data_IF_858018521150
#
_entry.id   IF_858018521150
#
_cell.length_a   1.000
_cell.length_b   1.000
_cell.length_c   1.000
_cell.angle_alpha   90.00
_cell.angle_beta   90.00
_cell.angle_gamma   90.00
#
_symmetry.space_group_name_H-M   'P 1'
#
loop_
_entity.id
_entity.type
_entity.pdbx_description
1 polymer ?
#
# COMPACT_ATOMS: atom_id res chain seq x y z
N UNK A 1 -20.89 15.93 18.01
CA UNK A 1 -19.94 15.79 16.93
C UNK A 1 -21.13 16.40 16.22
N UNK A 2 -21.88 15.62 15.13
CA UNK A 2 -23.08 16.31 13.95
C UNK A 2 -23.59 17.15 14.65
N UNK A 3 -24.24 18.26 15.71
CA UNK A 3 -24.70 18.91 16.15
C UNK A 3 -23.92 20.43 16.07
N UNK A 4 -22.73 20.07 16.35
CA UNK A 4 -21.99 20.83 16.56
C UNK A 4 -21.22 21.20 15.06
N UNK A 5 -21.33 20.57 14.11
CA UNK A 5 -20.90 21.03 12.80
C UNK A 5 -21.98 21.70 12.70
N UNK A 6 -23.43 21.30 12.13
CA UNK A 6 -24.44 22.04 11.72
C UNK A 6 -24.46 23.50 12.08
N UNK A 7 -24.19 23.47 14.03
CA UNK A 7 -23.84 24.80 14.13
C UNK A 7 -23.14 25.53 13.56
N UNK A 8 -21.73 25.35 13.66
CA UNK A 8 -20.18 25.78 12.83
C UNK A 8 -20.82 26.30 11.34
N UNK A 9 -21.65 25.45 10.23
CA UNK A 9 -22.20 25.78 9.15
C UNK A 9 -23.36 26.82 8.78
N UNK A 10 -23.98 27.02 10.13
CA UNK A 10 -25.07 28.08 10.16
C UNK A 10 -24.37 29.47 10.70
N UNK A 11 -23.19 29.34 11.03
CA UNK A 11 -22.23 30.64 11.80
C UNK A 11 -22.91 30.67 13.06
N UNK A 12 -23.14 29.86 13.92
CA UNK A 12 -23.62 29.93 15.33
C UNK A 12 -22.53 29.97 16.22
N UNK A 13 -21.28 28.74 15.31
CA UNK A 13 -20.35 28.45 16.41
C UNK A 13 -19.33 28.91 15.76
N UNK A 14 -17.98 29.27 16.86
CA UNK A 14 -16.69 29.39 15.45
C UNK A 14 -16.18 28.25 15.39
N UNK A 15 -15.68 28.39 13.86
CA UNK A 15 -14.37 27.29 13.36
C UNK A 15 -13.56 26.75 14.49
N UNK A 16 -12.81 25.53 14.14
CA UNK A 16 -11.59 25.35 14.51
C UNK A 16 -10.72 26.11 13.86
N UNK A 17 -10.67 25.57 11.99
CA UNK A 17 -9.95 26.16 11.44
C UNK A 17 -11.33 26.90 10.38
N UNK A 18 -10.61 27.66 9.36
CA UNK A 18 -11.43 28.30 8.08
C UNK A 18 -9.86 28.43 7.08
N UNK A 19 -10.00 27.96 6.33
CA UNK A 19 -9.11 27.88 5.06
C UNK A 19 -9.64 28.73 4.07
N UNK A 20 -9.43 29.85 3.98
CA UNK A 20 -9.74 31.05 2.47
C UNK A 20 -9.27 30.45 1.47
N UNK A 21 -9.52 31.69 0.11
CA UNK A 21 -9.53 31.42 -0.78
C UNK A 21 -8.53 30.21 -1.50
N UNK A 22 -8.99 28.91 -1.30
CA UNK A 22 -8.90 28.26 -1.69
C UNK A 22 -9.78 27.59 -3.23
N UNK A 23 -8.86 27.08 -4.10
CA UNK A 23 -9.33 26.03 -5.49
C UNK A 23 -9.50 24.94 -4.64
N UNK A 24 -11.12 24.80 -4.58
CA UNK A 24 -11.17 23.42 -4.01
C UNK A 24 -10.59 22.45 -5.51
N UNK A 25 -9.91 20.83 -5.28
CA UNK A 25 -10.22 20.01 -6.54
C UNK A 25 -11.48 19.30 -5.83
N UNK A 26 -12.37 19.43 -6.61
CA UNK A 26 -13.63 18.58 -6.35
C UNK A 26 -13.95 16.81 -7.23
N UNK A 27 -13.19 16.19 -6.29
CA UNK A 27 -13.24 14.93 -6.83
C UNK A 27 -14.59 14.10 -6.76
N UNK A 28 -15.92 14.57 -6.11
CA UNK A 28 -17.35 14.11 -6.63
C UNK A 28 -17.26 13.72 -7.86
N UNK A 29 -17.38 16.30 -8.29
CA UNK A 29 -17.43 16.51 -9.59
C UNK A 29 -16.89 16.50 -10.86
N UNK A 30 -15.83 16.21 -10.62
CA UNK A 30 -14.18 16.02 -11.64
C UNK A 30 -14.11 17.59 -11.56
N UNK A 31 -14.59 18.49 -10.77
CA UNK A 31 -14.30 20.31 -11.38
C UNK A 31 -13.12 20.93 -10.29
N UNK A 32 -13.16 21.89 -11.01
CA UNK A 32 -12.46 23.03 -9.86
C UNK A 32 -12.90 24.43 -9.39
N UNK A 33 -13.57 24.91 -8.22
CA UNK A 33 -14.14 26.03 -8.24
C UNK A 33 -13.30 26.65 -7.14
N UNK A 34 -14.02 28.15 -6.68
CA UNK A 34 -13.08 28.90 -5.83
C UNK A 34 -13.93 28.77 -4.42
N UNK A 35 -13.50 28.59 -3.04
CA UNK A 35 -14.33 28.61 -1.78
C UNK A 35 -13.60 28.65 -0.72
N UNK A 36 -14.45 28.63 0.34
CA UNK A 36 -13.58 28.90 1.72
C UNK A 36 -14.08 27.35 2.21
N UNK A 37 -13.38 26.71 3.27
CA UNK A 37 -13.21 25.23 3.95
C UNK A 37 -13.43 25.80 5.07
N UNK A 38 -14.45 25.03 5.93
CA UNK A 38 -14.79 25.21 7.71
C UNK A 38 -14.57 24.17 8.03
N UNK A 39 -13.46 24.21 9.57
CA UNK A 39 -13.76 22.37 9.94
C UNK A 39 -13.81 23.17 11.36
N UNK A 40 -14.30 21.92 12.22
CA UNK A 40 -14.65 21.55 13.23
C UNK A 40 -14.58 20.24 13.75
N UNK A 41 -13.79 20.21 15.01
CA UNK A 41 -13.79 19.00 15.42
C UNK A 41 -13.25 17.48 14.60
N UNK A 42 -12.27 17.91 13.66
CA UNK A 42 -11.59 16.68 12.77
C UNK A 42 -12.58 17.02 11.89
N UNK A 43 -13.44 17.43 11.17
CA UNK A 43 -14.23 17.84 10.39
C UNK A 43 -14.79 18.46 9.36
N UNK A 44 -15.20 18.51 8.15
CA UNK A 44 -15.54 19.65 7.25
C UNK A 44 -17.05 20.15 7.40
N UNK A 45 -17.29 21.08 8.18
CA UNK A 45 -18.46 21.57 8.37
C UNK A 45 -19.21 22.37 7.31
N UNK A 46 -18.79 23.18 6.98
CA UNK A 46 -18.93 23.89 5.85
C UNK A 46 -18.37 23.84 4.11
N UNK A 47 -18.24 23.95 3.01
CA UNK A 47 -17.51 24.28 1.75
C UNK A 47 -18.39 25.26 1.29
N UNK A 48 -17.92 26.70 1.45
CA UNK A 48 -18.91 27.89 0.96
C UNK A 48 -17.93 28.60 0.24
N UNK A 49 -18.66 29.72 -0.17
CA UNK A 49 -17.77 30.87 -1.41
C UNK A 49 -17.37 32.20 -0.06
N UNK A 50 -16.09 32.63 -0.72
CA UNK A 50 -15.15 32.95 0.18
C UNK A 50 -15.81 34.18 0.55
N UNK A 51 -15.90 34.48 1.82
CA UNK A 51 -16.37 35.45 2.54
C UNK A 51 -17.25 35.47 3.33
N UNK A 52 -18.05 34.33 3.26
CA UNK A 52 -18.93 33.74 4.04
C UNK A 52 -18.98 33.19 5.16
N UNK A 53 -17.58 32.85 5.66
CA UNK A 53 -17.44 32.70 7.49
C UNK A 53 -16.47 33.85 7.64
N UNK A 54 -16.93 33.91 9.11
CA UNK A 54 -15.70 35.34 9.66
C UNK A 54 -15.12 34.90 11.00
N UNK A 55 -15.59 34.01 11.65
CA UNK A 55 -15.46 33.80 13.22
C UNK A 55 -14.64 31.76 12.92
N UNK A 56 -13.49 31.77 13.78
CA UNK A 56 -12.42 30.77 13.30
C UNK A 56 -11.38 30.84 13.90
N UNK A 57 -11.01 29.90 15.10
CA UNK A 57 -9.89 30.06 16.41
C UNK A 57 -8.74 30.19 15.35
N UNK A 58 -8.54 29.23 14.36
CA UNK A 58 -7.54 29.71 13.60
C UNK A 58 -7.88 29.59 11.52
N UNK A 59 -6.84 30.87 10.96
CA UNK A 59 -7.48 31.53 9.69
C UNK A 59 -6.23 31.13 8.79
N UNK A 60 -6.48 30.46 8.02
CA UNK A 60 -5.47 30.26 6.74
C UNK A 60 -5.24 31.11 5.44
N UNK A 61 -5.23 31.43 5.21
CA UNK A 61 -5.26 32.29 3.60
C UNK A 61 -4.20 31.55 2.89
N UNK A 62 -4.82 30.64 1.67
CA UNK A 62 -3.80 30.03 0.77
C UNK A 62 -3.97 30.34 -0.56
N UNK A 63 -4.11 31.85 -0.64
CA UNK A 63 -3.81 32.93 -1.62
C UNK A 63 -4.06 32.04 -3.11
N UNK A 64 -5.58 31.44 -3.33
CA UNK A 64 -5.43 30.65 -4.51
C UNK A 64 -4.97 29.65 -5.07
N UNK A 65 -4.05 28.99 -4.04
CA UNK A 65 -3.85 27.19 -4.06
C UNK A 65 -4.75 26.32 -4.05
N UNK A 66 -4.27 25.19 -4.60
CA UNK A 66 -5.60 23.87 -4.28
C UNK A 66 -5.66 23.58 -3.47
N UNK A 67 -6.63 23.26 -2.74
CA UNK A 67 -7.11 22.67 -1.73
C UNK A 67 -7.64 21.19 -2.29
N UNK A 68 -7.01 19.80 -2.18
CA UNK A 68 -7.46 18.31 -2.52
C UNK A 68 -7.29 17.81 -1.22
N UNK A 69 -8.60 16.44 -1.05
CA UNK A 69 -8.59 15.56 -0.14
C UNK A 69 -7.00 15.42 0.20
N UNK A 70 -6.93 14.49 1.30
CA UNK A 70 -5.32 13.70 1.65
C UNK A 70 -5.23 12.69 0.94
N UNK A 71 -4.06 12.30 0.30
CA UNK A 71 -4.21 11.49 -0.68
C UNK A 71 -3.88 9.93 0.41
N UNK A 72 -4.60 8.93 -0.48
CA UNK A 72 -4.33 7.41 0.16
C UNK A 72 -3.97 6.45 -0.81
N UNK A 73 -2.62 5.79 -0.01
CA UNK A 73 -1.88 4.85 -0.26
C UNK A 73 -2.62 3.05 -0.02
N UNK A 74 -3.63 2.61 -1.67
CA UNK A 74 -4.13 2.01 -1.20
C UNK A 74 -3.89 0.14 -1.19
N UNK A 75 -2.55 0.09 -1.03
CA UNK A 75 -1.93 -1.26 -0.88
C UNK A 75 -0.39 -1.18 -0.68
N UNK A 76 0.04 -0.87 0.14
CA UNK A 76 1.96 -0.89 0.92
C UNK A 76 2.18 -1.96 1.90
N UNK A 77 3.40 -1.70 1.70
CA UNK A 77 4.41 -3.15 2.69
C UNK A 77 4.98 -1.91 3.43
N UNK A 78 5.03 -1.71 4.76
CA UNK A 78 6.03 -0.79 5.63
C UNK A 78 7.26 -0.89 5.27
N UNK A 79 7.59 -2.48 5.44
CA UNK A 79 8.82 -3.53 5.95
C UNK A 79 9.72 -3.23 4.62
N UNK A 80 9.24 -3.10 3.53
CA UNK A 80 10.35 -3.12 2.07
C UNK A 80 10.72 -1.73 2.04
N UNK A 81 10.07 -0.45 2.77
CA UNK A 81 11.02 0.61 3.18
C UNK A 81 12.41 0.86 4.18
N UNK A 82 12.40 -0.46 5.04
CA UNK A 82 13.35 -0.22 5.91
C UNK A 82 13.00 0.47 6.94
N UNK A 83 12.26 0.74 7.57
CA UNK A 83 11.74 2.11 8.13
C UNK A 83 10.85 1.52 9.51
N UNK A 84 10.53 2.31 10.69
CA UNK A 84 9.49 1.70 11.54
C UNK A 84 8.32 2.35 11.05
N UNK A 85 7.05 2.10 11.42
CA UNK A 85 5.73 2.73 10.79
C UNK A 85 5.59 3.95 11.41
N UNK A 86 5.91 4.50 12.02
CA UNK A 86 6.29 5.93 12.82
C UNK A 86 7.53 6.42 11.54
N UNK A 87 8.40 6.67 11.08
CA UNK A 87 9.13 6.90 10.34
C UNK A 87 8.44 7.26 8.98
N UNK A 88 8.06 6.02 8.13
CA UNK A 88 7.25 5.90 7.16
C UNK A 88 6.18 6.33 6.62
N UNK A 89 5.23 6.84 8.00
CA UNK A 89 3.96 7.33 7.90
C UNK A 89 4.24 9.27 8.07
N UNK A 90 5.53 9.43 8.56
CA UNK A 90 6.12 10.59 8.85
C UNK A 90 6.64 11.16 7.41
N UNK A 91 7.33 10.31 6.44
CA UNK A 91 8.04 10.40 5.14
C UNK A 91 6.11 10.37 3.80
N UNK A 92 5.40 10.01 4.49
CA UNK A 92 4.35 9.78 3.66
C UNK A 92 3.09 10.88 3.71
N UNK A 93 3.17 11.59 5.08
CA UNK A 93 3.05 12.73 5.33
C UNK A 93 3.33 13.85 4.93
N UNK A 94 4.44 14.08 4.73
CA UNK A 94 5.33 14.87 3.68
C UNK A 94 4.99 15.16 2.45
N UNK A 95 4.14 13.98 2.00
CA UNK A 95 4.56 14.12 0.26
C UNK A 95 2.37 14.25 0.23
N UNK A 96 1.92 14.14 1.06
CA UNK A 96 0.40 14.14 1.16
C UNK A 96 -0.76 13.39 1.54
N UNK A 97 0.11 12.04 1.79
CA UNK A 97 -0.67 10.94 1.78
C UNK A 97 -1.38 11.08 3.07
N UNK A 98 -2.29 10.98 3.80
CA UNK A 98 -3.37 11.03 5.32
C UNK A 98 -3.44 9.73 5.32
N UNK A 99 -3.62 8.31 4.63
CA UNK A 99 -4.25 7.53 4.58
C UNK A 99 -3.59 6.07 4.11
N UNK A 100 -3.21 5.45 4.77
CA UNK A 100 -2.40 4.07 4.50
C UNK A 100 -3.24 3.15 4.30
N UNK A 101 -2.97 2.14 3.87
CA UNK A 101 -3.86 0.82 4.07
C UNK A 101 -2.66 -0.11 3.30
N UNK A 102 -2.28 -0.93 4.75
CA UNK A 102 -0.84 -1.85 4.59
C UNK A 102 -0.94 -3.41 5.16
N UNK A 103 -0.37 -3.97 4.16
CA UNK A 103 -0.13 -5.79 4.61
C UNK A 103 0.96 -6.11 5.36
N UNK A 104 1.11 -6.35 6.34
CA UNK A 104 2.67 -6.44 7.34
C UNK A 104 2.61 -8.03 7.11
N UNK A 105 2.40 -8.49 5.72
CA UNK A 105 3.01 -10.19 5.88
C UNK A 105 4.57 -10.51 6.18
N UNK A 106 5.34 -9.65 5.76
CA UNK A 106 6.97 -10.05 6.33
C UNK A 106 7.15 -9.75 7.49
N UNK A 107 6.64 -8.99 8.42
CA UNK A 107 6.61 -8.92 9.77
C UNK A 107 5.63 -10.59 10.24
N UNK A 108 4.75 -10.69 9.93
CA UNK A 108 3.74 -11.73 10.46
C UNK A 108 4.39 -13.16 10.39
N UNK A 109 5.11 -13.04 8.83
CA UNK A 109 5.85 -14.69 8.76
C UNK A 109 7.56 -14.64 9.91
N UNK A 110 7.86 -13.84 10.34
CA UNK A 110 8.60 -13.69 11.27
C UNK A 110 8.02 -13.34 12.87
N UNK A 111 7.09 -12.98 13.25
CA UNK A 111 6.92 -13.10 14.89
C UNK A 111 4.82 -12.86 15.03
N UNK A 112 4.55 -13.34 13.97
CA UNK A 112 2.24 -13.21 13.67
C UNK A 112 1.76 -12.21 14.23
N UNK A 113 1.01 -12.54 15.16
CA UNK A 113 0.21 -11.58 16.01
C UNK A 113 0.86 -10.18 16.31
N UNK A 114 2.20 -10.48 17.26
CA UNK A 114 2.98 -9.42 18.04
C UNK A 114 3.25 -8.84 16.80
N UNK A 115 3.89 -8.99 16.03
CA UNK A 115 4.82 -8.11 14.49
C UNK A 115 3.17 -7.48 13.90
N UNK A 116 2.15 -7.68 13.85
CA UNK A 116 1.26 -7.45 12.94
C UNK A 116 0.37 -5.97 13.85
N UNK A 117 0.42 -6.42 15.78
CA UNK A 117 -0.27 -5.41 16.79
C UNK A 117 1.03 -4.13 16.65
N UNK A 118 2.86 -4.53 16.20
CA UNK A 118 3.48 -3.56 16.63
C UNK A 118 2.92 -2.25 15.08
N UNK A 119 3.08 -3.37 13.94
CA UNK A 119 2.95 -2.40 12.96
C UNK A 119 1.50 -1.21 13.10
N UNK A 120 0.40 -1.86 13.53
CA UNK A 120 -0.80 -1.36 13.45
C UNK A 120 -0.64 -0.01 14.59
N UNK A 121 -0.30 -0.54 15.86
CA UNK A 121 -0.20 0.41 17.15
C UNK A 121 0.88 1.41 16.78
N UNK A 122 2.02 1.14 15.81
CA UNK A 122 2.87 2.32 15.98
C UNK A 122 2.71 3.05 14.97
N UNK A 123 1.78 2.56 13.99
CA UNK A 123 1.12 3.52 12.79
C UNK A 123 0.51 4.49 13.40
N UNK A 124 -0.53 3.93 14.36
CA UNK A 124 -1.51 4.83 14.72
C UNK A 124 -1.16 5.83 15.84
N UNK A 125 0.17 5.79 16.45
CA UNK A 125 0.49 6.76 16.67
C UNK A 125 0.69 7.92 15.64
N UNK A 126 0.29 8.19 14.79
CA UNK A 126 1.17 9.13 13.83
C UNK A 126 -0.32 9.49 13.46
N UNK A 127 -0.22 11.08 13.23
CA UNK A 127 -1.72 12.21 12.56
C UNK A 127 -1.70 11.41 11.13
N UNK A 128 -1.80 10.48 11.08
CA UNK A 128 -2.35 9.42 9.87
C UNK A 128 -3.61 8.28 9.81
N UNK A 129 -4.33 8.41 9.08
CA UNK A 129 -5.42 7.37 8.79
C UNK A 129 -4.61 5.80 8.81
N UNK A 130 -4.49 4.73 9.53
CA UNK A 130 -3.42 3.77 9.33
C UNK A 130 -4.12 2.62 9.52
N UNK A 131 -4.49 2.13 8.31
CA UNK A 131 -5.37 0.68 8.18
C UNK A 131 -4.33 -0.42 8.43
N UNK A 132 -4.54 -1.66 8.74
CA UNK A 132 -3.52 -3.11 8.26
C UNK A 132 -4.93 -4.06 7.66
N UNK A 133 -4.18 -4.87 6.78
CA UNK A 133 -4.75 -6.06 6.19
C UNK A 133 -4.18 -7.44 6.66
N UNK A 134 -4.89 -8.19 7.57
CA UNK A 134 -4.54 -9.44 7.77
C UNK A 134 -4.02 -10.28 6.74
N UNK A 135 -2.63 -10.96 7.12
CA UNK A 135 -1.92 -11.45 5.94
C UNK A 135 -2.14 -12.76 5.89
N UNK A 136 -2.97 -12.80 4.49
CA UNK A 136 -3.71 -13.89 3.87
C UNK A 136 -2.91 -15.31 3.90
N UNK A 137 -1.38 -14.98 3.37
CA UNK A 137 -0.23 -15.99 3.17
C UNK A 137 0.65 -16.14 3.95
N UNK A 138 0.82 -16.59 5.16
CA UNK A 138 1.81 -16.53 6.08
C UNK A 138 2.25 -17.89 6.57
N UNK A 139 2.59 -18.75 6.04
CA UNK A 139 3.88 -18.68 5.07
C UNK A 139 3.51 -18.30 3.73
N UNK A 140 4.13 -17.75 2.97
CA UNK A 140 4.23 -17.90 1.57
C UNK A 140 3.57 -18.90 0.44
N UNK A 141 4.52 -19.79 1.01
CA UNK A 141 4.74 -21.15 0.49
C UNK A 141 4.91 -22.20 1.49
N UNK A 142 4.15 -23.21 1.12
CA UNK A 142 4.68 -24.31 2.09
C UNK A 142 5.81 -24.99 2.46
N UNK A 143 6.86 -24.52 1.34
CA UNK A 143 8.50 -25.01 1.57
C UNK A 143 9.25 -23.62 2.54
N UNK A 144 8.47 -23.01 2.75
CA UNK A 144 9.12 -21.92 4.00
C UNK A 144 9.14 -22.33 5.25
N UNK A 145 10.37 -22.21 6.21
CA UNK A 145 10.50 -22.32 7.59
C UNK A 145 10.42 -20.86 8.04
N UNK A 146 9.07 -20.33 8.45
CA UNK A 146 8.60 -19.70 8.74
C UNK A 146 8.33 -19.37 10.29
N UNK A 147 8.34 -18.10 10.97
CA UNK A 147 8.46 -18.06 12.29
C UNK A 147 6.95 -18.30 12.67
N UNK A 148 5.95 -17.86 12.25
CA UNK A 148 4.89 -18.08 12.44
C UNK A 148 3.37 -18.52 11.37
N UNK A 149 2.45 -19.01 11.71
CA UNK A 149 1.73 -19.88 10.41
C UNK A 149 0.49 -18.40 10.96
N UNK A 150 -0.10 -17.90 9.86
CA UNK A 150 -1.65 -17.23 10.10
C UNK A 150 -2.22 -17.34 9.45
N UNK A 151 -3.27 -18.91 10.03
CA UNK A 151 -4.47 -19.29 9.62
C UNK A 151 -5.82 -18.88 9.90
N UNK A 152 -6.92 -19.01 10.04
CA UNK A 152 -8.02 -18.46 9.91
C UNK A 152 -8.53 -18.29 11.23
N UNK A 153 -8.19 -18.96 12.39
CA UNK A 153 -8.25 -18.55 13.84
C UNK A 153 -7.22 -18.05 14.07
N UNK A 154 -6.21 -17.53 13.90
CA UNK A 154 -5.18 -16.56 14.12
C UNK A 154 -5.47 -14.95 13.56
N UNK A 155 -6.27 -15.09 12.08
CA UNK A 155 -6.77 -14.36 12.01
C UNK A 155 -8.12 -13.78 12.24
N UNK A 156 -8.91 -14.86 12.90
CA UNK A 156 -10.72 -14.19 13.65
C UNK A 156 -10.10 -13.32 15.28
N UNK A 157 -8.91 -13.72 15.83
CA UNK A 157 -8.37 -13.30 17.02
C UNK A 157 -8.19 -11.70 16.62
N UNK A 158 -7.77 -11.52 15.53
CA UNK A 158 -7.13 -9.87 15.47
C UNK A 158 -8.03 -9.53 14.54
N UNK A 159 -8.93 -10.01 14.02
CA UNK A 159 -9.89 -8.97 13.06
C UNK A 159 -11.05 -8.26 13.10
N UNK A 160 -11.00 -8.12 14.56
CA UNK A 160 -12.17 -6.87 15.30
C UNK A 160 -11.15 -5.95 16.04
N UNK A 161 -10.01 -5.91 16.24
CA UNK A 161 -9.00 -4.99 16.44
C UNK A 161 -8.90 -3.88 15.71
N UNK A 162 -9.03 -2.41 16.27
CA UNK A 162 -9.36 -0.97 15.73
C UNK A 162 -8.02 -0.57 14.63
N UNK A 163 -8.39 -0.83 13.64
CA UNK A 163 -7.99 -0.11 12.28
C UNK A 163 -7.27 -1.51 11.43
N UNK A 164 -7.89 -2.55 12.15
CA UNK A 164 -7.98 -3.96 10.97
C UNK A 164 -9.22 -3.67 9.97
N UNK A 165 -8.35 -3.52 8.69
CA UNK A 165 -9.75 -3.36 7.76
C UNK A 165 -9.91 -4.67 6.94
N UNK A 166 -9.21 -5.47 6.59
CA UNK A 166 -9.38 -6.68 5.51
C UNK A 166 -8.39 -8.18 5.82
N UNK A 167 -8.71 -8.69 4.64
CA UNK A 167 -7.77 -9.83 4.32
C UNK A 167 -6.82 -9.07 3.15
N UNK A 168 -5.16 -9.25 3.83
CA UNK A 168 -3.89 -8.54 2.41
C UNK A 168 -4.44 -9.56 1.33
N UNK A 169 -3.11 -9.50 0.50
CA UNK A 169 -3.35 -9.34 -0.53
C UNK A 169 -2.67 -11.33 -0.70
N UNK A 170 -4.41 -12.03 -1.65
CA UNK A 170 -4.08 -13.61 -1.55
C UNK A 170 -3.18 -13.86 -2.90
N UNK A 171 -2.02 -14.08 -2.79
CA UNK A 171 -0.73 -14.93 -3.05
C UNK A 171 -1.16 -15.92 -3.35
N UNK A 172 -2.11 -17.05 -2.67
CA UNK A 172 -2.63 -18.42 -3.72
C UNK A 172 -3.43 -18.91 -4.60
N UNK A 173 -3.04 -18.59 -5.32
CA UNK A 173 -3.95 -18.25 -6.35
C UNK A 173 -4.17 -20.35 -6.65
N UNK A 174 -2.87 -20.92 -6.73
CA UNK A 174 -3.46 -22.44 -6.60
C UNK A 174 -4.26 -22.80 -5.79
N UNK A 175 -4.05 -22.34 -4.53
CA UNK A 175 -4.61 -22.68 -3.12
C UNK A 175 -6.25 -22.13 -3.58
N UNK A 176 -6.49 -21.16 -4.17
CA UNK A 176 -8.08 -20.64 -4.42
C UNK A 176 -8.51 -21.73 -5.58
N UNK A 177 -7.70 -21.88 -6.29
CA UNK A 177 -8.36 -22.53 -7.69
C UNK A 177 -8.46 -23.83 -7.42
N UNK A 178 -7.52 -24.95 -6.10
CA UNK A 178 -7.77 -26.09 -6.36
C UNK A 178 -9.01 -26.32 -4.79
N UNK A 179 -9.53 -25.54 -4.30
CA UNK A 179 -10.42 -25.38 -3.17
C UNK A 179 -9.69 -25.79 -1.87
N UNK A 180 -8.25 -25.56 -1.75
CA UNK A 180 -7.39 -25.64 -0.15
C UNK A 180 -8.38 -25.41 0.61
N UNK A 181 -8.83 -26.31 1.71
CA UNK A 181 -9.18 -26.04 2.63
C UNK A 181 -8.97 -24.85 3.66
N UNK A 182 -7.36 -24.58 3.82
CA UNK A 182 -7.17 -23.72 4.75
C UNK A 182 -6.98 -22.27 3.84
N UNK A 183 -7.14 -22.20 2.64
CA UNK A 183 -7.46 -20.90 1.73
C UNK A 183 -8.63 -20.32 2.27
N UNK A 184 -9.52 -21.53 1.55
CA UNK A 184 -11.13 -20.97 1.50
C UNK A 184 -11.58 -20.92 3.57
N UNK A 185 -11.03 -21.53 4.28
CA UNK A 185 -11.35 -20.97 5.97
C UNK A 185 -11.20 -19.63 5.62
N UNK A 186 -9.79 -18.87 5.47
CA UNK A 186 -9.98 -17.24 5.66
C UNK A 186 -10.62 -16.81 4.93
N UNK A 187 -10.57 -16.95 3.51
CA UNK A 187 -11.65 -16.05 2.61
C UNK A 187 -13.30 -15.83 3.54
N UNK A 188 -13.60 -17.11 3.82
CA UNK A 188 -14.85 -17.61 4.48
C UNK A 188 -15.10 -17.03 5.54
N UNK A 189 -14.29 -16.78 6.17
CA UNK A 189 -14.11 -15.88 7.80
C UNK A 189 -14.29 -14.06 7.02
N UNK A 190 -13.55 -13.47 6.49
CA UNK A 190 -13.71 -12.40 5.49
C UNK A 190 -14.79 -12.41 5.23
N UNK A 191 -15.56 -12.76 4.27
CA UNK A 191 -16.81 -12.42 3.24
C UNK A 191 -18.11 -12.78 4.37
N UNK A 192 -17.78 -13.61 5.46
CA UNK A 192 -19.57 -13.61 6.48
C UNK A 192 -19.32 -12.07 7.30
N UNK A 193 -18.00 -11.45 7.56
CA UNK A 193 -18.04 -10.51 7.98
C UNK A 193 -17.87 -8.82 7.39
N UNK A 194 -17.93 -9.47 5.94
CA UNK A 194 -18.02 -8.19 4.78
C UNK A 194 -16.97 -7.47 4.75
N UNK A 195 -16.06 -8.30 4.47
CA UNK A 195 -15.02 -7.60 4.63
C UNK A 195 -13.93 -7.72 3.22
N UNK A 196 -13.30 -6.35 3.15
CA UNK A 196 -12.12 -6.47 1.60
C UNK A 196 -11.63 -7.34 1.72
N UNK A 197 -11.10 -8.40 0.80
CA UNK A 197 -10.20 -9.15 0.57
C UNK A 197 -9.16 -8.92 -0.78
N UNK A 198 -8.53 -8.60 -0.14
CA UNK A 198 -7.40 -7.89 -1.30
C UNK A 198 -6.45 -9.46 -2.18
N UNK A 199 -6.36 -9.13 -3.39
CA UNK A 199 -5.73 -9.91 -4.45
C UNK A 199 -4.76 -9.84 -4.85
N UNK A 200 -3.95 -10.74 -5.27
CA UNK A 200 -2.26 -10.82 -6.31
C UNK A 200 -2.14 -11.64 -6.77
N UNK A 201 -2.28 -11.15 -7.87
CA UNK A 201 -2.71 -11.97 -8.93
C UNK A 201 -2.15 -12.01 -10.89
N UNK A 202 -0.64 -11.92 -10.13
CA UNK A 202 -0.17 -11.52 -11.88
C UNK A 202 -0.21 -12.44 -12.77
N UNK A 203 -0.24 -12.04 -13.86
CA UNK A 203 -0.54 -12.81 -15.43
C UNK A 203 -1.81 -13.45 -15.42
N UNK A 204 -3.01 -13.99 -13.96
CA UNK A 204 -3.62 -14.67 -14.27
C UNK A 204 -4.71 -14.21 -15.25
N UNK A 205 -5.22 -14.92 -16.18
CA UNK A 205 -5.96 -14.67 -17.22
C UNK A 205 -7.49 -16.04 -17.44
N UNK A 206 -8.35 -15.66 -18.13
CA UNK A 206 -9.45 -16.57 -18.82
C UNK A 206 -10.02 -16.77 -17.80
N UNK A 207 -10.46 -18.28 -17.66
CA UNK A 207 -11.20 -19.33 -16.62
C UNK A 207 -10.44 -19.24 -15.39
N UNK A 208 -9.43 -19.10 -14.71
CA UNK A 208 -8.30 -19.00 -13.67
C UNK A 208 -9.30 -17.58 -12.95
N UNK A 209 -9.15 -16.49 -13.69
CA UNK A 209 -9.49 -15.20 -13.29
C UNK A 209 -10.86 -15.01 -12.73
N UNK A 210 -11.67 -15.88 -13.56
CA UNK A 210 -13.33 -15.76 -13.28
C UNK A 210 -13.27 -16.65 -12.19
N UNK A 211 -12.87 -17.58 -11.96
CA UNK A 211 -12.45 -18.32 -10.38
C UNK A 211 -12.08 -17.38 -9.45
N UNK A 212 -11.04 -16.97 -9.47
CA UNK A 212 -10.40 -16.18 -8.59
C UNK A 212 -11.48 -15.22 -8.29
N UNK A 213 -11.73 -14.55 -8.91
CA UNK A 213 -12.63 -13.47 -8.47
C UNK A 213 -13.90 -13.46 -8.36
N UNK A 214 -14.48 -14.93 -8.86
CA UNK A 214 -15.84 -15.41 -7.85
C UNK A 214 -15.33 -15.72 -6.46
N UNK A 215 -14.60 -16.35 -6.13
CA UNK A 215 -14.03 -16.09 -4.65
C UNK A 215 -14.35 -15.26 -3.97
N UNK A 216 -14.59 -13.90 -4.07
CA UNK A 216 -14.89 -12.68 -3.31
C UNK A 216 -13.49 -12.17 -2.89
N UNK A 217 -12.76 -12.41 -3.63
CA UNK A 217 -11.98 -11.17 -3.43
C UNK A 217 -12.09 -10.23 -4.76
N UNK A 218 -11.70 -8.55 -4.02
CA UNK A 218 -12.07 -7.61 -4.63
C UNK A 218 -11.06 -6.80 -5.46
N UNK A 219 -9.83 -6.71 -5.03
CA UNK A 219 -8.69 -6.12 -5.75
C UNK A 219 -7.86 -7.18 -6.42
N UNK A 220 -6.99 -6.38 -7.26
CA UNK A 220 -5.50 -6.78 -7.63
C UNK A 220 -4.87 -5.33 -8.14
N UNK A 221 -3.19 -5.89 -7.22
CA UNK A 221 -1.97 -4.84 -7.95
C UNK A 221 -1.22 -5.48 -8.87
N UNK A 222 -1.18 -6.48 -9.23
CA UNK A 222 -0.22 -7.29 -9.72
C UNK A 222 -0.09 -6.96 -11.36
N UNK A 223 -0.97 -6.71 -12.35
CA UNK A 223 -1.35 -5.93 -13.50
C UNK A 223 0.00 -5.16 -13.79
N UNK A 224 0.65 -5.63 -14.86
CA UNK A 224 2.07 -5.24 -15.64
C UNK A 224 1.71 -4.55 -17.15
N UNK A 225 0.19 -4.74 -17.50
CA UNK A 225 -0.16 -4.45 -19.01
C UNK A 225 -1.67 -3.87 -18.88
N UNK A 226 -2.05 -3.15 -19.63
CA UNK A 226 -3.17 -2.76 -19.97
C UNK A 226 -4.44 -3.72 -19.84
N UNK A 227 -3.84 -4.76 -20.88
CA UNK A 227 -4.78 -5.66 -21.32
C UNK A 227 -5.03 -6.44 -19.71
N UNK A 228 -4.30 -6.82 -19.69
CA UNK A 228 -4.20 -7.52 -17.99
C UNK A 228 -4.91 -7.13 -16.83
N UNK A 229 -5.06 -5.76 -16.79
CA UNK A 229 -5.58 -4.79 -16.00
C UNK A 229 -7.01 -4.64 -16.48
N UNK A 230 -7.50 -4.17 -17.68
CA UNK A 230 -8.77 -4.00 -18.17
C UNK A 230 -9.60 -5.77 -18.15
N UNK A 231 -9.01 -6.65 -18.29
CA UNK A 231 -9.50 -7.96 -17.87
C UNK A 231 -9.83 -8.41 -16.67
N UNK A 232 -9.27 -7.46 -15.61
CA UNK A 232 -9.54 -7.92 -14.50
C UNK A 232 -10.45 -7.08 -13.75
N UNK A 233 -10.45 -5.38 -14.66
CA UNK A 233 -11.60 -4.51 -14.46
C UNK A 233 -12.74 -5.25 -14.73
N UNK A 234 -13.01 -5.92 -15.96
CA UNK A 234 -13.94 -6.87 -16.50
C UNK A 234 -14.55 -8.15 -15.33
N UNK A 235 -13.94 -8.62 -15.24
CA UNK A 235 -13.86 -9.81 -13.88
C UNK A 235 -14.25 -9.03 -13.02
N UNK A 236 -14.80 -7.82 -12.30
CA UNK A 236 -15.30 -7.14 -11.52
C UNK A 236 -14.23 -6.74 -9.75
N UNK A 237 -13.21 -6.99 -10.22
CA UNK A 237 -11.91 -6.59 -9.36
C UNK A 237 -11.87 -5.22 -9.61
N UNK A 238 -11.09 -4.66 -8.76
CA UNK A 238 -10.92 -2.78 -8.46
C UNK A 238 -9.05 -3.37 -9.23
N UNK A 239 -8.34 -2.42 -9.82
CA UNK A 239 -7.42 -2.41 -10.03
C UNK A 239 -6.77 -1.10 -9.25
N UNK A 240 -5.32 -1.75 -8.53
CA UNK A 240 -4.70 -0.57 -7.55
C UNK A 240 -3.66 -0.46 -8.85
N UNK A 241 -3.13 0.73 -9.01
CA UNK A 241 -2.03 0.99 -10.32
C UNK A 241 -1.09 1.26 -9.16
N UNK A 242 0.17 0.18 -9.19
CA UNK A 242 1.63 -0.05 -8.78
C UNK A 242 2.62 1.13 -9.24
N UNK A 243 3.11 1.76 -8.55
CA UNK A 243 4.62 2.06 -8.95
C UNK A 243 5.34 2.27 -7.67
N UNK A 244 6.25 1.02 -7.52
CA UNK A 244 7.25 0.70 -6.44
C UNK A 244 8.46 0.91 -6.81
N UNK A 245 9.36 0.77 -5.82
CA UNK A 245 10.37 0.41 -6.33
C UNK A 245 11.39 -0.24 -7.21
N UNK A 246 10.70 -1.52 -7.31
CA UNK A 246 11.43 -2.23 -8.23
C UNK A 246 10.03 -2.60 -9.28
N UNK A 247 8.86 -2.39 -9.12
CA UNK A 247 7.79 -3.16 -9.68
C UNK A 247 7.16 -1.77 -10.36
N UNK A 248 7.44 -1.23 -11.76
CA UNK A 248 6.62 -0.12 -12.20
C UNK A 248 6.02 -0.30 -12.81
N UNK A 249 4.60 0.14 -13.43
CA UNK A 249 3.79 -0.71 -14.15
C UNK A 249 2.65 0.54 -14.57
N UNK A 250 2.66 1.44 -13.74
CA UNK A 250 1.92 2.86 -14.11
C UNK A 250 1.47 3.13 -15.27
N UNK A 251 3.02 3.12 -15.59
CA UNK A 251 2.50 3.87 -17.53
C UNK A 251 1.74 2.84 -18.14
N UNK A 252 2.59 1.71 -18.27
CA UNK A 252 1.87 1.03 -19.16
C UNK A 252 0.19 1.13 -18.75
N UNK A 253 -0.36 0.93 -17.68
CA UNK A 253 -1.82 1.12 -17.43
C UNK A 253 -2.58 2.08 -17.54
N UNK A 254 -2.11 3.28 -17.27
CA UNK A 254 -2.57 4.82 -17.38
C UNK A 254 -2.84 5.06 -18.83
N UNK A 255 -1.68 4.88 -19.88
CA UNK A 255 -1.73 5.34 -21.27
C UNK A 255 -3.12 4.58 -21.71
N UNK A 256 -3.23 3.23 -21.39
CA UNK A 256 -4.41 2.40 -22.05
C UNK A 256 -5.81 2.82 -21.47
N UNK A 257 -5.46 3.28 -20.10
CA UNK A 257 -6.71 4.09 -19.13
C UNK A 257 -7.64 5.10 -20.11
N UNK A 258 -6.10 6.18 -20.87
CA UNK A 258 -6.34 7.49 -21.45
C UNK A 258 -6.81 7.11 -23.07
N UNK A 259 -6.09 5.94 -23.70
CA UNK A 259 -6.74 5.43 -25.10
C UNK A 259 -7.95 5.04 -25.02
N UNK A 260 -8.75 4.26 -24.09
CA UNK A 260 -9.76 3.48 -24.09
C UNK A 260 -10.63 4.17 -23.77
N UNK A 261 -10.70 5.65 -23.07
CA UNK A 261 -11.27 6.58 -22.06
C UNK A 261 -12.66 5.90 -21.10
N UNK A 262 -11.81 4.79 -20.48
CA UNK A 262 -12.48 4.21 -19.52
C UNK A 262 -13.19 4.70 -18.19
N UNK A 263 -14.12 4.08 -17.43
CA UNK A 263 -14.01 4.75 -16.42
C UNK A 263 -13.36 4.39 -15.09
N UNK A 264 -12.64 5.12 -14.37
CA UNK A 264 -11.62 4.58 -13.38
C UNK A 264 -12.29 4.67 -12.34
N UNK A 265 -13.56 4.57 -11.95
CA UNK A 265 -13.98 4.41 -10.34
C UNK A 265 -13.97 3.23 -9.60
N UNK A 266 -13.64 2.47 -10.35
CA UNK A 266 -12.58 0.87 -10.00
C UNK A 266 -11.22 0.98 -9.97
N UNK A 267 -10.41 2.01 -10.32
CA UNK A 267 -8.85 2.02 -9.76
C UNK A 267 -8.76 3.23 -8.79
N UNK A 268 -7.75 2.67 -8.61
CA UNK A 268 -7.04 3.59 -7.20
C UNK A 268 -5.40 3.50 -7.79
N UNK A 269 -4.58 4.42 -7.06
CA UNK A 269 -2.88 4.20 -6.67
C UNK A 269 -2.18 3.29 -5.50
N UNK A 270 -1.45 2.05 -5.61
CA UNK A 270 -1.02 2.22 -4.65
C UNK A 270 0.56 2.09 -4.91
N UNK A 271 1.33 1.42 -3.88
CA UNK A 271 3.14 1.98 -4.34
C UNK A 271 3.66 0.70 -4.13
N UNK A 272 2.81 -0.72 -3.17
CA UNK A 272 3.53 -1.85 -2.85
C UNK A 272 4.61 -1.93 -2.05
N UNK A 273 5.86 -2.80 -2.92
CA UNK A 273 7.39 -2.42 -2.08
C UNK A 273 7.81 -0.85 -2.31
N UNK A 274 7.96 -0.14 -1.86
CA UNK A 274 9.01 1.20 -2.12
C UNK A 274 9.89 1.52 -0.73
N UNK A 275 10.91 1.25 -1.44
CA UNK A 275 12.04 1.89 -0.28
C UNK A 275 12.27 3.35 0.13
N UNK A 276 12.51 4.04 1.24
CA UNK A 276 12.13 4.82 2.19
C UNK A 276 12.73 6.04 1.19
N UNK A 277 14.07 5.84 0.75
CA UNK A 277 15.15 6.30 -0.26
C UNK A 277 14.28 6.96 -1.31
N UNK A 278 13.49 6.32 -1.97
CA UNK A 278 12.69 6.50 -3.37
C UNK A 278 11.97 7.24 -3.06
N UNK A 279 10.65 6.92 -1.37
CA UNK A 279 9.82 7.99 -1.04
C UNK A 279 10.59 9.39 -1.02
N UNK A 280 11.54 9.52 -0.71
CA UNK A 280 12.25 10.84 0.10
C UNK A 280 12.48 11.47 -1.31
N UNK A 281 12.68 10.75 -2.31
CA UNK A 281 13.22 11.45 -3.88
C UNK A 281 12.09 11.86 -4.68
N UNK A 282 11.06 11.30 -4.52
CA UNK A 282 9.63 11.36 -5.61
C UNK A 282 8.51 11.75 -4.61
N UNK A 283 8.59 11.41 -3.64
CA UNK A 283 6.96 10.76 -2.87
C UNK A 283 6.39 9.15 -3.13
N UNK A 284 5.39 9.56 -3.26
CA UNK A 284 4.50 7.79 -3.00
C UNK A 284 3.46 8.18 -4.14
N UNK A 285 1.88 8.37 -3.58
CA UNK A 285 0.39 8.62 -4.58
C UNK A 285 0.91 10.07 -4.88
N UNK A 286 1.59 10.77 -4.48
CA UNK A 286 1.33 12.29 -5.20
C UNK A 286 2.28 11.97 -6.78
N UNK A 287 3.65 10.69 -6.35
CA UNK A 287 4.16 11.14 -7.80
C UNK A 287 3.32 9.93 -8.73
N UNK A 288 2.56 8.90 -7.99
CA UNK A 288 1.45 8.29 -9.13
C UNK A 288 0.51 9.44 -10.21
N UNK A 289 0.24 10.68 -9.17
CA UNK A 289 -0.89 11.63 -10.03
C UNK A 289 0.05 12.48 -10.71
N UNK A 290 1.36 12.73 -10.67
CA UNK A 290 2.10 13.25 -11.31
C UNK A 290 2.46 12.77 -12.37
N UNK A 291 2.61 11.58 -12.15
CA UNK A 291 3.52 10.52 -13.64
C UNK A 291 2.07 10.43 -14.44
N UNK A 292 0.68 10.29 -13.87
CA UNK A 292 -0.79 10.12 -14.86
C UNK A 292 -1.13 11.42 -15.17
N UNK A 293 -0.80 12.51 -14.75
CA UNK A 293 -0.74 13.67 -15.21
C UNK A 293 -0.31 14.13 -16.38
N UNK A 294 1.54 13.83 -16.40
CA UNK A 294 1.94 14.11 -17.49
C UNK A 294 2.02 12.83 -18.99
N UNK A 295 1.30 12.06 -18.17
CA UNK A 295 0.86 10.92 -19.47
C UNK A 295 0.03 11.78 -20.24
N UNK A 296 -0.73 12.29 -19.76
CA UNK A 296 -2.43 12.86 -20.03
C UNK A 296 -3.40 13.09 -19.61
N UNK A 297 -3.38 12.58 -18.30
CA UNK A 297 -4.63 11.78 -17.47
C UNK A 297 -5.49 13.26 -17.02
N UNK A 298 -6.46 13.95 -16.87
CA UNK A 298 -6.73 15.17 -16.42
C UNK A 298 -6.56 15.28 -15.10
N UNK A 299 -6.51 16.28 -14.26
CA UNK A 299 -6.00 16.35 -12.50
C UNK A 299 -6.99 16.08 -12.17
N UNK A 300 -7.44 16.13 -11.95
CA UNK A 300 -9.11 15.98 -11.03
C UNK A 300 -9.34 14.59 -11.30
N UNK A 301 -8.86 13.89 -11.83
CA UNK A 301 -9.35 12.24 -12.32
C UNK A 301 -8.07 11.68 -11.72
N UNK A 302 -6.90 11.94 -11.85
CA UNK A 302 -6.04 11.67 -11.45
C UNK A 302 -5.69 11.51 -9.56
N UNK A 303 -6.48 12.72 -9.25
CA UNK A 303 -6.83 12.70 -7.63
C UNK A 303 -7.93 12.14 -7.30
N UNK A 304 -8.78 11.80 -7.93
CA UNK A 304 -9.78 11.15 -8.06
C UNK A 304 -9.12 9.39 -7.03
N UNK A 305 -8.48 8.65 -8.10
CA UNK A 305 -7.71 7.80 -8.13
C UNK A 305 -6.87 7.66 -6.95
N UNK A 306 -6.44 8.59 -6.52
CA UNK A 306 -5.77 8.72 -5.39
C UNK A 306 -6.19 9.27 -3.86
N UNK A 307 -7.75 9.12 -4.13
CA UNK A 307 -8.23 9.71 -2.43
C UNK A 307 -9.88 8.87 -2.71
N UNK A 308 -10.98 9.48 -3.35
CA UNK A 308 -12.00 8.98 -3.17
C UNK A 308 -12.43 7.43 -3.79
N UNK A 309 -11.57 6.77 -4.73
CA UNK A 309 -11.66 5.53 -5.28
C UNK A 309 -11.25 5.01 -4.34
N UNK A 310 -10.19 4.73 -3.42
CA UNK A 310 -9.01 4.04 -2.77
C UNK A 310 -10.44 4.03 -1.54
N UNK A 311 -10.34 5.24 -0.99
CA UNK A 311 -11.71 5.20 0.18
C UNK A 311 -13.02 3.93 -0.09
N UNK A 312 -13.39 4.70 -1.38
CA UNK A 312 -14.42 3.52 -1.76
C UNK A 312 -14.12 2.08 -2.13
N UNK A 313 -13.06 1.82 -2.84
CA UNK A 313 -12.75 0.29 -2.75
C UNK A 313 -12.62 -0.61 -1.53
N UNK A 314 -12.33 0.38 -0.29
CA UNK A 314 -11.78 -0.11 0.83
C UNK A 314 -13.18 -0.03 1.97
N UNK A 315 -14.17 0.46 1.27
CA UNK A 315 -15.54 0.93 2.01
C UNK A 315 -15.26 1.87 3.52
N UNK A 316 -13.68 2.90 3.23
CA UNK A 316 -13.88 3.98 4.16
C UNK A 316 -14.96 4.86 3.84
N UNK A 317 -15.45 5.37 4.87
CA UNK A 317 -16.93 6.56 4.85
C UNK A 317 -16.21 7.82 5.53
N UNK A 318 -16.87 8.64 4.99
CA UNK A 318 -16.32 10.30 4.99
C UNK A 318 -14.85 10.11 5.06
N UNK A 319 -14.37 9.97 3.91
CA UNK A 319 -12.69 10.03 3.94
C UNK A 319 -12.09 10.11 2.30
N UNK A 320 -11.16 11.16 1.64
CA UNK A 320 -10.86 11.03 0.45
C UNK A 320 -11.80 12.17 -0.59
N UNK A 321 -12.32 13.01 0.05
CA UNK A 321 -13.15 14.64 -0.73
C UNK A 321 -13.03 15.06 0.47
N UNK A 322 -13.58 16.79 -0.51
CA UNK A 322 -13.63 17.88 0.73
C UNK A 322 -15.11 18.34 0.28
N UNK A 323 -15.82 17.94 1.78
CA UNK A 323 -17.58 18.03 1.46
C UNK A 323 -17.75 17.98 3.00
N UNK A 324 -18.99 18.48 3.18
CA UNK A 324 -19.49 18.61 4.38
C UNK A 324 -19.26 17.63 5.33
N UNK A 325 -19.27 17.34 6.63
CA UNK A 325 -19.36 15.90 7.15
C UNK A 325 -18.14 14.68 7.20
N UNK A 326 -17.48 14.98 5.78
CA UNK A 326 -16.31 14.59 5.64
C UNK A 326 -14.90 14.92 6.67
N UNK A 327 -14.17 13.89 7.04
CA UNK A 327 -12.94 14.15 7.35
C UNK A 327 -11.86 15.42 6.73
N UNK A 328 -11.48 15.90 7.82
CA UNK A 328 -10.99 17.35 7.77
C UNK A 328 -9.05 17.08 6.86
N UNK A 329 -8.94 15.83 6.26
CA UNK A 329 -7.35 15.19 5.63
C UNK A 329 -7.45 16.03 4.26
N UNK A 330 -6.80 17.09 4.28
CA UNK A 330 -6.24 17.38 3.28
C UNK A 330 -4.94 18.39 2.98
N UNK A 331 -4.91 18.31 1.93
CA UNK A 331 -3.56 18.91 1.06
C UNK A 331 -3.92 20.05 0.39
N UNK A 332 -3.05 20.89 0.75
CA UNK A 332 -3.30 22.39 -0.69
C UNK A 332 -1.37 21.88 -0.94
N UNK A 333 -1.93 21.75 -2.46
CA UNK A 333 -0.70 21.94 -3.20
C UNK A 333 -0.53 23.42 -3.94
N UNK A 334 0.37 23.76 -4.48
CA UNK A 334 1.16 24.65 -5.35
C UNK A 334 0.34 25.23 -6.98
N UNK A 335 0.13 24.42 -6.86
CA UNK A 335 -0.65 23.99 -8.64
C UNK A 335 -0.68 22.34 -8.91
N UNK A 336 -1.39 22.12 -9.88
CA UNK A 336 -2.01 20.70 -10.30
C UNK A 336 -0.95 20.29 -11.30
N UNK A 337 -0.10 21.20 -11.72
CA UNK A 337 1.30 20.18 -12.11
C UNK A 337 2.44 20.19 -11.45
N UNK A 338 2.79 20.78 -10.43
CA UNK A 338 3.96 20.31 -9.68
C UNK A 338 3.45 19.36 -8.35
N UNK A 339 2.36 19.64 -8.10
CA UNK A 339 1.67 18.96 -6.65
C UNK A 339 3.00 18.35 -5.34
N UNK A 340 3.17 19.88 -5.24
CA UNK A 340 4.11 20.34 -4.13
C UNK A 340 3.00 20.54 -3.15
N UNK A 341 3.08 20.02 -1.99
CA UNK A 341 2.50 19.97 -0.21
C UNK A 341 3.28 21.37 -0.22
N UNK A 342 1.79 22.53 0.52
CA UNK A 342 2.66 23.26 1.25
C UNK A 342 2.14 23.45 2.41
N UNK A 343 1.16 22.50 2.88
CA UNK A 343 0.23 21.97 3.98
C UNK A 343 -0.36 20.77 3.99
N UNK A 344 -0.04 20.07 4.99
CA UNK A 344 -1.00 18.65 4.71
C UNK A 344 -1.91 18.44 6.35
N UNK A 345 -2.80 18.44 6.41
CA UNK A 345 -4.08 18.51 7.63
C UNK A 345 -4.60 16.71 7.71
N UNK A 346 -4.44 16.38 9.01
CA UNK A 346 -4.98 15.19 9.69
C UNK A 346 -5.97 15.60 10.44
N UNK A 347 -7.37 15.62 10.16
CA UNK A 347 -8.30 16.20 10.93
C UNK A 347 -8.30 17.52 11.06
N UNK A 348 -7.94 18.36 10.37
CA UNK A 348 -8.06 19.60 10.32
C UNK A 348 -7.00 20.35 11.10
N UNK A 349 -5.63 19.29 11.83
CA UNK A 349 -4.48 20.27 12.28
C UNK A 349 -3.57 19.54 11.56
N UNK A 350 -2.62 20.08 11.20
CA UNK A 350 -1.10 20.13 10.64
C UNK A 350 -0.83 18.85 10.47
N UNK A 351 -0.60 18.20 10.00
CA UNK A 351 0.23 16.76 10.36
C UNK A 351 1.29 16.77 10.15
N UNK A 352 2.22 17.10 9.40
CA UNK A 352 3.33 17.15 9.45
C UNK A 352 4.11 17.66 10.77
N UNK A 353 3.54 18.95 11.08
CA UNK A 353 4.27 19.19 12.31
C UNK A 353 4.03 19.07 13.62
N UNK A 354 2.51 17.96 13.71
CA UNK A 354 2.23 17.05 14.46
C UNK A 354 2.91 15.56 14.67
N UNK A 355 3.59 15.03 13.40
CA UNK A 355 4.01 13.89 13.66
C UNK A 355 5.50 14.39 13.63
N UNK A 356 6.34 15.41 13.59
CA UNK A 356 7.82 15.82 13.84
C UNK A 356 7.43 15.80 15.81
N UNK A 357 6.90 15.85 16.53
CA UNK A 357 6.58 15.87 17.40
C UNK A 357 6.09 14.32 18.58
N UNK A 358 5.97 13.44 17.45
CA UNK A 358 5.83 11.91 18.10
C UNK A 358 7.22 11.28 18.84
N UNK A 359 6.71 10.88 19.89
CA UNK A 359 7.84 10.32 20.48
C UNK A 359 7.49 8.73 20.57
N UNK A 360 8.34 8.30 19.54
CA UNK A 360 8.35 7.12 18.76
C UNK A 360 8.38 5.78 19.85
N UNK A 361 7.43 4.55 19.89
CA UNK A 361 7.37 3.35 20.91
C UNK A 361 8.38 2.69 20.41
N UNK A 362 9.58 2.34 20.96
CA UNK A 362 10.49 1.33 20.57
C UNK A 362 9.21 0.14 20.49
N UNK A 363 10.56 -0.76 19.22
CA UNK A 363 9.41 -2.05 19.13
C UNK A 363 9.80 -3.14 20.37
N UNK A 364 8.32 -3.63 20.44
CA UNK A 364 8.83 -4.95 21.66
C UNK A 364 9.94 -5.47 21.70
N UNK A 365 10.17 -6.07 22.90
CA UNK A 365 11.65 -6.83 22.92
C UNK A 365 11.27 -8.29 22.31
N UNK A 366 10.22 -9.02 22.52
CA UNK A 366 9.85 -9.82 21.48
C UNK A 366 10.11 -10.02 20.52
N UNK A 367 10.21 -8.92 19.74
CA UNK A 367 10.66 -9.04 17.93
C UNK A 367 12.13 -8.49 18.15
N UNK A 368 12.74 -8.07 19.04
CA UNK A 368 13.87 -8.16 18.98
C UNK A 368 15.03 -9.38 18.91
N UNK A 369 14.23 -10.61 19.71
CA UNK A 369 14.66 -11.84 19.68
C UNK A 369 14.16 -12.72 18.91
N UNK A 370 13.60 -12.98 17.75
CA UNK A 370 12.58 -13.51 16.62
C UNK A 370 13.79 -14.51 16.07
N UNK A 371 14.65 -13.89 15.51
CA UNK A 371 15.40 -14.45 14.55
C UNK A 371 16.93 -15.21 15.46
N UNK A 372 16.99 -16.53 15.31
CA UNK A 372 17.71 -17.79 16.28
C UNK A 372 17.67 -18.66 14.97
N UNK A 373 19.36 -18.34 14.19
CA UNK A 373 19.64 -19.22 13.05
C UNK A 373 20.67 -19.78 14.04
N UNK A 374 20.72 -21.31 13.48
CA UNK A 374 21.40 -22.51 14.27
C UNK A 374 23.26 -21.80 13.80
N UNK A 375 24.13 -22.02 14.39
CA UNK A 375 25.67 -21.46 13.99
C UNK A 375 25.97 -22.55 12.92
N UNK A 376 26.83 -21.77 11.95
CA UNK A 376 27.34 -22.21 10.35
C UNK A 376 28.92 -21.67 10.16
N UNK A 377 29.25 -22.85 9.53
CA UNK A 377 30.65 -22.22 9.10
C UNK A 377 30.57 -22.07 7.61
N UNK A 378 31.69 -21.06 7.38
CA UNK A 378 31.65 -20.73 5.24
C UNK A 378 31.65 -21.81 4.16
N UNK A 379 31.89 -23.83 5.14
CA UNK A 379 31.50 -24.48 4.68
C UNK A 379 30.18 -25.10 3.61
N UNK A 380 29.10 -24.45 4.86
CA UNK A 380 27.54 -24.34 4.45
C UNK A 380 27.52 -23.83 3.04
N UNK A 381 28.41 -22.62 2.34
CA UNK A 381 28.59 -22.37 1.11
C UNK A 381 29.56 -22.85 0.26
N UNK A 382 30.24 -24.11 0.28
CA UNK A 382 30.93 -24.59 -0.18
C UNK A 382 30.05 -24.86 -2.07
N UNK A 383 31.17 -24.78 -2.99
CA UNK A 383 30.65 -25.04 -4.21
C UNK A 383 30.43 -26.11 -4.49
N UNK A 384 31.66 -27.14 -3.71
CA UNK A 384 31.12 -28.34 -3.91
C UNK A 384 30.19 -29.25 -3.31
N UNK A 385 29.71 -28.28 -2.80
CA UNK A 385 28.06 -29.31 -2.66
C UNK A 385 26.74 -28.42 -4.44
N UNK A 386 27.32 -28.33 -5.45
CA UNK A 386 27.20 -28.58 -6.43
C UNK A 386 27.96 -29.53 -7.27
N UNK A 387 27.31 -30.83 -7.57
CA UNK A 387 28.00 -32.13 -8.15
C UNK A 387 27.80 -31.76 -9.19
N UNK A 388 29.24 -32.28 -9.70
CA UNK A 388 29.20 -31.80 -11.17
C UNK A 388 28.64 -32.28 -12.13
N UNK A 389 28.01 -33.93 -12.18
CA UNK A 389 27.26 -34.77 -12.50
C UNK A 389 25.71 -34.16 -12.70
N UNK A 390 25.30 -33.32 -12.29
CA UNK A 390 24.09 -33.04 -11.78
C UNK A 390 23.61 -31.72 -12.45
N UNK A 391 22.36 -31.39 -13.18
CA UNK A 391 21.66 -30.15 -13.58
C UNK A 391 21.13 -29.68 -12.43
N UNK A 392 21.49 -28.41 -12.48
CA UNK A 392 21.04 -27.26 -11.05
C UNK A 392 20.08 -26.00 -11.81
N UNK A 393 19.23 -25.96 -11.17
CA UNK A 393 17.87 -24.50 -11.37
C UNK A 393 18.77 -23.51 -11.94
N UNK A 394 18.54 -22.33 -12.30
CA UNK A 394 19.17 -21.26 -12.52
C UNK A 394 17.84 -20.31 -12.16
N UNK A 395 17.63 -19.34 -11.35
CA UNK A 395 17.04 -18.50 -10.91
C UNK A 395 17.61 -17.10 -12.26
N UNK A 396 16.72 -16.95 -13.36
CA UNK A 396 17.04 -15.68 -14.24
C UNK A 396 15.78 -14.71 -13.92
N UNK A 397 16.67 -13.65 -13.04
CA UNK A 397 16.10 -11.86 -13.18
C UNK A 397 15.79 -11.57 -14.26
N UNK A 398 14.67 -10.33 -14.55
CA UNK A 398 14.39 -10.06 -15.39
C UNK A 398 14.67 -8.58 -15.00
N UNK A 399 15.04 -7.40 -15.58
CA UNK A 399 15.19 -6.17 -15.68
C UNK A 399 13.61 -5.80 -15.40
N UNK A 400 13.65 -4.70 -14.29
CA UNK A 400 11.65 -4.25 -14.13
C UNK A 400 11.23 -4.96 -13.51
N UNK A 401 11.58 -6.53 -13.85
CA UNK A 401 10.26 -7.38 -12.92
C UNK A 401 10.38 -8.07 -11.56
N UNK A 402 9.39 -7.96 -11.23
CA UNK A 402 9.64 -9.13 -10.14
C UNK A 402 9.77 -10.55 -9.93
N UNK A 403 8.56 -11.10 -11.40
CA UNK A 403 8.74 -12.20 -11.53
C UNK A 403 10.43 -12.90 -11.94
N UNK A 404 10.62 -14.31 -12.33
CA UNK A 404 11.85 -14.94 -12.14
C UNK A 404 11.64 -15.80 -13.69
N UNK A 405 12.16 -16.24 -14.47
CA UNK A 405 12.41 -17.32 -15.00
C UNK A 405 13.31 -18.24 -14.63
N UNK A 406 13.31 -19.97 -15.00
CA UNK A 406 13.82 -20.47 -14.97
C UNK A 406 15.03 -20.71 -15.97
N UNK A 407 16.24 -21.07 -15.62
CA UNK A 407 17.46 -21.61 -16.47
C UNK A 407 18.04 -22.87 -15.83
N UNK A 408 18.72 -23.39 -16.28
CA UNK A 408 19.45 -24.41 -15.82
C UNK A 408 20.94 -24.85 -16.31
N UNK A 409 21.76 -25.13 -15.47
CA UNK A 409 23.69 -25.18 -15.51
C UNK A 409 24.14 -26.73 -14.75
N UNK A 410 24.80 -26.71 -15.47
CA UNK A 410 25.28 -28.45 -15.05
C UNK A 410 26.38 -28.30 -13.83
N UNK A 411 26.29 -28.55 -12.60
CA UNK A 411 27.11 -28.16 -11.29
C UNK A 411 29.19 -28.17 -11.93
N UNK A 412 29.15 -29.07 -13.38
CA UNK A 412 30.68 -28.70 -13.68
C UNK A 412 30.72 -26.96 -14.25
N UNK A 413 29.92 -26.51 -14.56
CA UNK A 413 30.01 -24.93 -15.03
C UNK A 413 29.59 -24.18 -13.87
N UNK A 414 29.53 -24.60 -13.18
CA UNK A 414 29.06 -23.13 -11.75
C UNK A 414 30.15 -22.57 -11.30
N UNK A 415 31.43 -23.59 -11.01
CA UNK A 415 32.80 -22.50 -10.57
C UNK A 415 33.32 -21.72 -11.44
N UNK A 416 33.12 -21.98 -13.07
CA UNK A 416 33.81 -20.70 -13.76
C UNK A 416 32.74 -20.11 -13.54
N UNK A 417 31.54 -20.17 -13.62
CA UNK A 417 30.32 -19.42 -14.00
C UNK A 417 30.12 -18.10 -13.05
N UNK A 418 30.76 -18.27 -11.58
CA UNK A 418 30.21 -17.90 -10.90
C UNK A 418 31.72 -16.93 -10.69
N UNK A 419 33.16 -17.19 -11.02
CA UNK A 419 34.01 -16.57 -11.09
C UNK A 419 34.15 -15.80 -12.05
N UNK A 420 33.48 -15.79 -13.75
CA UNK A 420 32.98 -14.91 -14.41
C UNK A 420 32.10 -13.76 -13.99
N UNK A 421 31.15 -13.92 -12.88
CA UNK A 421 30.09 -12.85 -12.37
C UNK A 421 28.89 -13.31 -13.53
N UNK A 422 29.00 -14.43 -14.08
CA UNK A 422 27.76 -15.15 -14.76
C UNK A 422 26.55 -15.61 -14.29
N UNK A 423 26.96 -15.61 -12.57
CA UNK A 423 26.03 -15.96 -12.09
C UNK A 423 26.47 -16.33 -10.54
N UNK A 424 25.31 -15.67 -9.35
CA UNK A 424 25.49 -15.37 -8.13
C UNK A 424 25.04 -16.76 -7.33
N UNK A 425 25.66 -17.01 -6.11
CA UNK A 425 25.28 -18.28 -5.40
C UNK A 425 24.51 -17.29 -4.76
N UNK A 426 23.01 -17.97 -4.35
CA UNK A 426 22.06 -17.44 -3.40
C UNK A 426 21.98 -18.32 -2.40
N UNK A 427 21.89 -18.04 -0.84
CA UNK A 427 21.66 -19.04 0.35
C UNK A 427 20.41 -18.63 1.09
N UNK A 428 19.55 -19.27 1.33
CA UNK A 428 18.48 -18.97 2.25
C UNK A 428 18.81 -19.72 3.53
N UNK A 429 18.86 -18.90 4.52
CA UNK A 429 19.06 -20.07 6.11
C UNK A 429 18.08 -19.92 7.09
N UNK A 430 17.44 -20.97 7.09
CA UNK A 430 16.63 -21.09 8.24
C UNK A 430 16.80 -20.21 9.48
N UNK A 431 16.39 -19.98 10.24
CA UNK A 431 16.69 -18.64 10.84
C UNK A 431 15.37 -18.33 12.15
N UNK A 432 14.42 -19.13 12.26
CA UNK A 432 13.32 -19.74 12.72
C UNK A 432 13.22 -20.68 13.98
N UNK A 433 13.84 -21.25 13.51
CA UNK A 433 13.68 -22.80 14.75
C UNK A 433 14.87 -23.23 14.60
N UNK A 434 16.13 -22.81 14.72
CA UNK A 434 17.48 -23.38 14.82
C UNK A 434 17.79 -25.01 14.17
N UNK A 435 17.45 -24.76 12.74
CA UNK A 435 17.03 -26.45 12.50
C UNK A 435 18.67 -26.70 11.69
N UNK A 436 19.07 -24.84 11.34
CA UNK A 436 20.87 -25.08 10.42
C UNK A 436 20.41 -25.89 9.18
N UNK A 437 19.49 -25.66 8.82
CA UNK A 437 19.03 -25.73 7.27
C UNK A 437 19.55 -24.45 6.36
N UNK A 438 20.07 -24.72 5.65
CA UNK A 438 20.54 -23.91 4.35
C UNK A 438 20.32 -24.90 3.06
N UNK A 439 19.85 -23.90 2.09
CA UNK A 439 19.22 -23.82 1.10
C UNK A 439 20.17 -23.05 0.11
N UNK A 440 20.86 -23.78 -0.83
CA UNK A 440 21.74 -23.24 -1.79
C UNK A 440 21.56 -23.04 -3.64
N UNK A 441 21.59 -22.21 -4.35
CA UNK A 441 20.46 -21.88 -5.67
C UNK A 441 21.55 -20.82 -6.38
N UNK A 442 21.54 -20.87 -7.33
CA UNK A 442 22.20 -20.08 -8.67
C UNK A 442 21.46 -18.91 -9.19
N UNK A 443 21.91 -17.80 -8.85
CA UNK A 443 20.88 -16.34 -9.37
C UNK A 443 21.58 -16.16 -10.62
N UNK A 444 20.71 -15.39 -12.06
CA UNK A 444 21.49 -15.17 -12.83
C UNK A 444 21.01 -13.39 -12.90
N UNK A 445 21.65 -12.57 -13.49
CA UNK A 445 20.78 -10.96 -13.87
C UNK A 445 21.08 -10.05 -12.32
N UNK A 446 21.79 -10.67 -11.10
CA UNK A 446 21.92 -9.39 -10.31
C UNK A 446 23.10 -8.91 -10.31
N UNK A 447 22.96 -7.74 -10.29
CA UNK A 447 24.36 -6.96 -10.70
C UNK A 447 24.11 -5.97 -11.12
#
# INVERSE_FOLDING_TARGET
>A
MRELLRAVALGKQPADLLIKNAKIVDVLTESVYEAEVVVAEGYIAAVAANGTYKDAKKVLDIKGAYLAPGLINAHCHVESSMAAPQQYCLEELRWGVTTLITDPHEIANVAGAVGIRYMLHSGQEMPINYYVELPSCVPATPFEHAGCVMDADACADLMHEDGILGLGEMMNVPGVLNNDPSVLSKLQLFLDEQRVIDGHAPMLGGKELQAYAASGINTDHESISWSEAKAKLRAGLAVLVREGSASRNLTAIIQGVIEDGVDISNMAFCTDDKHLADIRKEGTIRHCVQMAIALGMEPVRALRMASINAARIYGLKNIGAVAPGWQADLVVFDNLESLKPLHVFHKGEDAVALGETVNFTPAPAALAGSVHPAPFTEDAFAISRFATDKLYPVIQMLEGEIFTERGEMHGSEVAEALAAGRVHLIAVIERHNGTGNIGLGLLQGYG
#
